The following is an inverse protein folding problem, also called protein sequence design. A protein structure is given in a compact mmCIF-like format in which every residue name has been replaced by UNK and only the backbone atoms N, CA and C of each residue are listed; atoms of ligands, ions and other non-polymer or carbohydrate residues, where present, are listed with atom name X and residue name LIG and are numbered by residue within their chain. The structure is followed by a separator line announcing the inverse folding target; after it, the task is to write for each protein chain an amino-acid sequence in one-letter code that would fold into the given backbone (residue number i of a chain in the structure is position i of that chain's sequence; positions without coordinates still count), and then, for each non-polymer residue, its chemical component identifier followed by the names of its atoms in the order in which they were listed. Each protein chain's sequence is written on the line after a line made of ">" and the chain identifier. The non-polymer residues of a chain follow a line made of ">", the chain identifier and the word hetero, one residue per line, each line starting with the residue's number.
data_IF_700499600332
#
_entry.id   IF_700499600332
#
_cell.length_a   1.000
_cell.length_b   1.000
_cell.length_c   1.000
_cell.angle_alpha   90.00
_cell.angle_beta   90.00
_cell.angle_gamma   90.00
#
_symmetry.space_group_name_H-M   'P 1'
#
loop_
_entity.id
_entity.type
_entity.pdbx_description
1 polymer ?
#
# COMPACT_ATOMS: atom_id res chain seq x y z
N UNK A 1 -18.37 4.34 -21.98
CA UNK A 1 -17.17 6.10 -21.42
C UNK A 1 -17.73 7.10 -22.09
N UNK A 2 -17.23 7.87 -21.18
CA UNK A 2 -17.07 9.07 -21.77
C UNK A 2 -16.15 9.83 -22.73
N UNK A 3 -15.81 10.41 -23.94
CA UNK A 3 -15.16 10.54 -24.84
C UNK A 3 -14.97 11.56 -25.17
N UNK A 4 -13.59 12.50 -24.64
CA UNK A 4 -13.64 14.07 -24.21
C UNK A 4 -12.05 14.23 -25.17
N UNK A 5 -11.97 15.13 -25.71
CA UNK A 5 -10.61 16.11 -26.08
C UNK A 5 -9.99 16.42 -24.41
N UNK A 6 -8.66 16.29 -24.69
CA UNK A 6 -7.76 16.14 -23.71
C UNK A 6 -7.11 17.82 -23.68
N UNK A 7 -7.70 18.63 -23.27
CA UNK A 7 -7.83 20.20 -23.06
C UNK A 7 -7.33 20.68 -21.54
N UNK A 8 -7.01 21.59 -21.05
CA UNK A 8 -7.11 22.36 -19.81
C UNK A 8 -8.10 22.91 -18.84
N UNK A 9 -9.20 22.31 -19.77
CA UNK A 9 -10.78 22.33 -19.05
C UNK A 9 -11.10 21.05 -18.74
N UNK A 10 -10.98 19.74 -19.47
CA UNK A 10 -11.05 18.64 -19.26
C UNK A 10 -10.28 17.72 -18.04
N UNK A 11 -8.80 18.01 -18.24
CA UNK A 11 -7.88 17.96 -17.66
C UNK A 11 -8.23 18.47 -15.96
N UNK A 12 -8.19 20.07 -15.70
CA UNK A 12 -9.23 20.33 -14.69
C UNK A 12 -10.30 19.60 -13.68
N UNK A 13 -11.29 19.36 -14.69
CA UNK A 13 -12.48 18.80 -14.22
C UNK A 13 -12.13 17.32 -13.90
N UNK A 14 -11.36 16.35 -14.66
CA UNK A 14 -10.96 15.39 -14.40
C UNK A 14 -10.43 15.45 -12.77
N UNK A 15 -9.43 15.92 -12.88
CA UNK A 15 -8.82 16.37 -11.75
C UNK A 15 -9.27 16.21 -10.43
N UNK A 16 -9.99 17.01 -10.35
CA UNK A 16 -11.35 17.68 -9.26
C UNK A 16 -12.41 16.59 -8.94
N UNK A 17 -12.74 16.11 -9.76
CA UNK A 17 -13.63 14.55 -9.83
C UNK A 17 -12.83 13.84 -9.52
N UNK A 18 -11.45 13.07 -9.52
CA UNK A 18 -10.65 12.04 -8.65
C UNK A 18 -10.43 12.54 -7.54
N UNK A 19 -10.06 13.91 -7.21
CA UNK A 19 -10.04 14.16 -5.76
C UNK A 19 -11.53 14.12 -4.66
N UNK A 20 -12.29 13.95 -5.41
CA UNK A 20 -13.76 14.07 -4.46
C UNK A 20 -13.81 12.44 -3.79
N UNK A 21 -12.99 11.41 -4.56
CA UNK A 21 -13.07 10.00 -3.89
C UNK A 21 -12.04 10.02 -3.00
N UNK A 22 -11.22 10.79 -2.55
CA UNK A 22 -10.33 10.81 -1.82
C UNK A 22 -11.03 10.57 -0.15
N UNK A 23 -10.22 9.91 0.69
CA UNK A 23 -10.61 9.53 2.53
C UNK A 23 -10.69 11.05 3.22
N UNK A 24 -10.49 12.16 2.60
CA UNK A 24 -10.35 12.96 3.13
C UNK A 24 -11.83 14.07 3.23
N UNK A 25 -12.67 13.26 2.17
CA UNK A 25 -14.16 13.87 1.86
C UNK A 25 -15.44 13.24 3.23
N UNK A 26 -15.15 12.15 3.75
CA UNK A 26 -15.81 11.25 4.43
C UNK A 26 -16.08 11.67 5.85
N UNK A 27 -16.54 13.28 6.44
CA UNK A 27 -16.35 13.12 7.54
C UNK A 27 -17.55 13.30 8.53
N UNK A 28 -18.51 12.21 7.65
CA UNK A 28 -19.52 11.18 8.34
C UNK A 28 -18.96 9.80 9.26
N UNK A 29 -17.95 9.26 8.48
CA UNK A 29 -17.35 8.03 8.94
C UNK A 29 -16.11 8.01 10.15
N UNK A 30 -16.19 9.77 10.00
CA UNK A 30 -15.30 10.21 10.99
C UNK A 30 -15.19 9.79 12.62
N UNK A 31 -16.13 10.59 13.21
CA UNK A 31 -16.61 10.73 14.19
C UNK A 31 -16.73 8.84 14.47
N UNK A 32 -17.78 7.97 13.82
CA UNK A 32 -17.76 6.62 14.26
C UNK A 32 -16.71 5.77 14.02
N UNK A 33 -15.55 5.80 13.22
CA UNK A 33 -14.14 5.53 13.76
C UNK A 33 -13.87 6.18 14.72
N UNK A 34 -13.52 7.32 15.62
CA UNK A 34 -13.15 7.77 16.58
C UNK A 34 -13.56 7.19 17.65
N UNK A 35 -14.84 6.84 17.89
CA UNK A 35 -15.82 6.17 18.97
C UNK A 35 -15.58 4.73 18.96
N UNK A 36 -14.64 3.89 17.78
CA UNK A 36 -14.43 2.62 18.02
C UNK A 36 -13.12 2.52 18.68
N UNK A 37 -12.23 3.75 17.93
CA UNK A 37 -10.84 3.93 18.63
C UNK A 37 -9.94 3.86 19.68
N UNK A 38 -11.65 4.69 20.49
CA UNK A 38 -11.24 5.35 22.04
C UNK A 38 -11.88 4.36 22.83
N UNK A 39 -13.45 3.82 22.28
CA UNK A 39 -14.05 2.25 23.01
C UNK A 39 -12.59 1.28 23.09
N UNK A 40 -11.84 0.92 21.83
CA UNK A 40 -11.17 -0.02 22.11
C UNK A 40 -9.51 0.19 22.33
N UNK A 41 -9.09 1.42 22.78
CA UNK A 41 -8.35 1.83 23.84
C UNK A 41 -8.67 1.93 25.26
N UNK A 42 -9.75 1.81 25.63
CA UNK A 42 -10.39 1.87 27.09
C UNK A 42 -10.51 1.05 27.59
N UNK A 43 -11.64 -0.36 26.51
CA UNK A 43 -11.91 -1.42 26.98
C UNK A 43 -11.13 -2.77 26.89
N UNK A 44 -10.24 -2.45 25.62
CA UNK A 44 -9.39 -3.27 25.15
C UNK A 44 -10.04 -4.27 24.60
N UNK A 45 -10.24 -5.97 24.94
CA UNK A 45 -10.58 -7.19 24.21
C UNK A 45 -11.86 -7.24 23.93
N UNK A 46 -12.82 -6.38 25.10
CA UNK A 46 -14.06 -6.22 25.69
C UNK A 46 -14.46 -5.68 24.37
N UNK A 47 -13.90 -4.18 23.91
CA UNK A 47 -14.35 -3.87 22.75
C UNK A 47 -14.38 -4.36 21.90
N UNK A 48 -13.44 -5.15 21.53
CA UNK A 48 -13.01 -5.98 20.19
C UNK A 48 -13.80 -7.00 20.11
N UNK A 49 -14.15 -7.87 20.92
CA UNK A 49 -15.45 -9.16 21.14
C UNK A 49 -17.02 -8.47 20.52
N UNK A 50 -16.77 -6.89 21.30
CA UNK A 50 -18.49 -6.53 21.24
C UNK A 50 -18.39 -5.98 19.27
N UNK A 51 -17.92 -5.09 19.51
CA UNK A 51 -17.83 -4.49 17.64
C UNK A 51 -17.46 -6.06 16.75
N UNK A 52 -16.74 -7.18 16.73
CA UNK A 52 -16.74 -8.13 16.03
C UNK A 52 -18.30 -8.70 16.24
N UNK A 53 -18.87 -9.20 17.32
CA UNK A 53 -19.89 -9.61 17.30
C UNK A 53 -21.18 -8.70 16.16
N UNK A 54 -20.78 -7.33 16.19
CA UNK A 54 -21.82 -6.45 15.80
C UNK A 54 -21.70 -6.02 14.50
N UNK A 55 -20.62 -6.85 13.81
CA UNK A 55 -20.25 -5.92 12.50
C UNK A 55 -19.80 -6.69 11.48
N UNK A 56 -19.37 -8.61 12.31
CA UNK A 56 -19.49 -9.80 11.37
C UNK A 56 -19.75 -10.51 12.12
N UNK A 57 -20.93 -10.39 12.72
CA UNK A 57 -21.74 -11.74 13.31
C UNK A 57 -20.92 -12.95 14.06
N UNK A 58 -20.00 -12.48 14.56
CA UNK A 58 -19.05 -13.39 15.20
C UNK A 58 -19.37 -13.51 16.56
N UNK A 59 -19.45 -14.41 17.15
CA UNK A 59 -19.16 -14.20 18.78
C UNK A 59 -17.78 -14.72 19.37
N UNK A 60 -16.69 -13.81 19.64
CA UNK A 60 -15.81 -14.44 19.85
C UNK A 60 -15.04 -13.82 21.27
N UNK A 61 -14.10 -14.66 21.80
CA UNK A 61 -13.39 -14.37 22.80
C UNK A 61 -11.87 -14.48 23.25
N UNK A 62 -11.64 -14.39 24.28
CA UNK A 62 -10.09 -14.67 24.37
C UNK A 62 -9.53 -16.23 23.69
N UNK A 63 -10.04 -16.86 24.14
CA UNK A 63 -9.45 -18.24 23.88
C UNK A 63 -9.54 -18.97 22.48
N UNK A 64 -10.80 -18.38 21.75
CA UNK A 64 -11.12 -18.52 20.10
C UNK A 64 -10.79 -17.10 19.37
N UNK A 65 -10.28 -15.96 19.65
CA UNK A 65 -10.16 -14.99 18.88
C UNK A 65 -9.13 -14.78 17.71
N UNK A 66 -7.53 -15.97 18.31
CA UNK A 66 -6.29 -16.35 17.35
C UNK A 66 -7.16 -17.39 16.74
N UNK A 67 -6.59 -17.66 15.64
CA UNK A 67 -6.27 -19.21 14.74
C UNK A 67 -5.71 -19.90 15.25
N UNK A 68 -5.82 -21.31 15.32
CA UNK A 68 -5.41 -22.63 15.92
C UNK A 68 -4.47 -23.01 14.63
N UNK A 69 -3.43 -23.63 15.08
CA UNK A 69 -2.98 -24.48 14.19
C UNK A 69 -3.66 -25.85 13.26
N UNK A 70 -4.66 -26.06 14.43
CA UNK A 70 -5.81 -27.10 13.69
C UNK A 70 -6.48 -26.60 12.51
N UNK A 71 -7.18 -25.07 12.66
CA UNK A 71 -8.05 -24.38 11.93
C UNK A 71 -6.94 -24.27 11.07
N UNK A 72 -5.69 -24.00 10.51
CA UNK A 72 -4.81 -23.86 9.49
C UNK A 72 -4.41 -25.08 8.83
N UNK A 73 -4.95 -26.30 9.60
CA UNK A 73 -4.42 -27.36 8.93
C UNK A 73 -4.98 -28.38 8.14
N UNK A 74 -6.79 -27.92 8.82
CA UNK A 74 -8.23 -27.88 8.11
C UNK A 74 -8.06 -27.35 6.91
N UNK A 75 -7.66 -25.79 6.97
CA UNK A 75 -7.58 -24.64 5.72
C UNK A 75 -6.90 -25.93 4.68
N UNK A 76 -5.54 -26.43 4.90
CA UNK A 76 -5.15 -26.94 3.82
C UNK A 76 -5.43 -28.26 3.03
N UNK A 77 -6.45 -28.80 3.86
CA UNK A 77 -7.37 -30.21 3.53
C UNK A 77 -8.73 -29.34 2.91
N UNK A 78 -8.96 -27.87 2.50
CA UNK A 78 -10.01 -27.54 1.70
C UNK A 78 -9.98 -26.77 0.88
N UNK A 79 -8.62 -26.23 0.48
CA UNK A 79 -7.74 -25.87 -0.78
C UNK A 79 -7.12 -26.62 -1.56
N UNK A 80 -7.91 -26.42 -3.00
CA UNK A 80 -7.33 -26.91 -4.27
C UNK A 80 -5.53 -27.21 -3.99
N UNK A 81 -5.16 -28.30 -4.85
CA UNK A 81 -3.87 -28.17 -5.03
C UNK A 81 -3.83 -27.60 -6.03
N UNK A 82 -4.10 -26.98 -6.71
CA UNK A 82 -3.74 -26.41 -8.17
C UNK A 82 -3.55 -24.98 -7.73
N UNK A 83 -4.50 -24.16 -6.66
CA UNK A 83 -4.43 -23.11 -6.21
C UNK A 83 -3.46 -23.07 -4.97
N UNK A 84 -3.12 -24.22 -4.38
CA UNK A 84 -1.62 -24.03 -3.57
C UNK A 84 -0.16 -23.75 -4.43
N UNK A 85 -0.52 -24.48 -5.12
CA UNK A 85 0.88 -24.46 -6.21
C UNK A 85 0.99 -23.16 -7.09
N UNK A 86 0.03 -22.44 -7.09
CA UNK A 86 -0.32 -21.16 -7.76
C UNK A 86 0.08 -19.82 -6.79
N UNK A 87 -0.72 -20.01 -5.44
CA UNK A 87 0.34 -19.31 -4.43
C UNK A 87 1.54 -19.54 -4.10
N UNK A 88 2.42 -20.84 -4.16
CA UNK A 88 3.36 -21.07 -3.83
C UNK A 88 4.89 -20.13 -5.19
N UNK A 89 4.16 -20.62 -6.26
CA UNK A 89 5.06 -19.84 -7.07
C UNK A 89 4.66 -18.38 -7.37
N UNK A 90 3.42 -17.84 -7.17
CA UNK A 90 3.17 -16.54 -6.55
C UNK A 90 4.24 -16.00 -5.62
N UNK A 91 4.00 -16.52 -4.32
CA UNK A 91 5.16 -16.16 -3.45
C UNK A 91 6.45 -16.20 -3.64
N UNK A 92 7.30 -17.14 -4.46
CA UNK A 92 8.60 -17.40 -4.70
C UNK A 92 9.10 -15.84 -5.78
N UNK A 93 8.00 -15.74 -6.50
CA UNK A 93 8.03 -14.34 -7.39
C UNK A 93 8.19 -13.39 -6.96
N UNK A 94 7.21 -12.82 -6.03
CA UNK A 94 7.25 -12.01 -4.92
C UNK A 94 8.44 -11.77 -3.73
N UNK A 95 8.97 -12.87 -3.35
CA UNK A 95 10.30 -13.20 -2.39
C UNK A 95 11.09 -12.46 -3.21
N UNK A 96 11.41 -13.52 -4.62
CA UNK A 96 12.44 -12.71 -5.64
C UNK A 96 12.94 -11.25 -5.71
N UNK A 97 11.81 -10.69 -6.02
CA UNK A 97 11.41 -9.52 -6.50
C UNK A 97 11.93 -8.20 -5.25
N UNK A 98 11.19 -8.56 -3.87
CA UNK A 98 11.85 -8.32 -2.91
C UNK A 98 13.00 -8.27 -2.31
N UNK A 99 13.55 -9.50 -2.35
CA UNK A 99 14.83 -9.57 -1.99
C UNK A 99 16.08 -8.51 -2.84
N UNK A 100 15.69 -8.02 -4.40
CA UNK A 100 16.44 -7.15 -4.82
C UNK A 100 16.19 -5.42 -4.27
N UNK A 101 15.67 -5.49 -3.11
CA UNK A 101 15.10 -4.28 -2.15
C UNK A 101 16.02 -3.94 -0.91
N UNK A 102 16.49 -5.27 -0.52
CA UNK A 102 16.99 -5.00 0.82
C UNK A 102 18.67 -3.85 0.47
N UNK A 103 18.14 -3.44 1.90
CA UNK A 103 19.20 -2.41 2.32
C UNK A 103 20.03 -2.63 3.14
N UNK A 104 21.61 -1.89 3.30
CA UNK A 104 22.46 -2.99 4.65
C UNK A 104 23.29 -2.01 5.03
N UNK A 105 23.54 -2.04 6.41
CA UNK A 105 23.89 -0.60 7.13
C UNK A 105 25.77 -0.30 6.56
N UNK A 106 26.07 0.71 6.59
CA UNK A 106 27.26 0.83 6.39
C UNK A 106 28.11 1.94 6.63
N UNK A 107 29.43 1.92 7.15
CA UNK A 107 30.37 2.93 7.86
C UNK A 107 31.05 3.78 6.42
N UNK A 108 31.52 4.79 6.84
CA UNK A 108 32.54 5.65 6.01
C UNK A 108 33.54 5.84 7.23
N UNK A 109 34.66 5.56 7.33
CA UNK A 109 36.03 5.80 8.23
C UNK A 109 37.19 7.08 7.89
N UNK A 110 37.11 7.84 8.47
CA UNK A 110 38.50 8.65 8.14
C UNK A 110 39.51 8.87 9.06
N UNK A 111 40.66 9.51 8.40
CA UNK A 111 42.38 9.09 8.74
C UNK A 111 42.35 9.67 9.90
N UNK A 112 41.34 10.62 10.33
CA UNK A 112 41.38 11.24 11.84
C UNK A 112 40.63 10.85 12.57
N UNK A 113 39.98 9.45 12.44
CA UNK A 113 39.43 8.60 13.81
C UNK A 113 37.57 8.73 13.67
N UNK A 114 37.34 9.55 12.84
CA UNK A 114 35.79 9.52 12.49
C UNK A 114 35.43 8.68 12.01
N UNK A 115 34.17 7.85 12.29
CA UNK A 115 33.10 7.17 11.89
C UNK A 115 31.82 7.52 11.45
N UNK A 116 31.69 7.49 10.22
CA UNK A 116 29.74 8.12 10.17
C UNK A 116 29.20 6.81 9.09
N UNK A 117 27.95 6.66 9.78
CA UNK A 117 27.24 5.43 9.44
C UNK A 117 25.86 4.99 9.33
N UNK A 118 25.39 4.60 8.86
CA UNK A 118 24.09 4.47 8.86
C UNK A 118 23.92 2.64 8.98
N UNK A 119 23.12 2.69 10.55
CA UNK A 119 22.63 1.35 10.84
C UNK A 119 20.83 0.89 10.60
N UNK A 120 20.92 -0.14 9.91
CA UNK A 120 19.29 -0.45 9.37
C UNK A 120 19.04 -1.35 10.03
N UNK A 121 18.13 -1.48 10.47
CA UNK A 121 17.37 -2.49 11.17
C UNK A 121 16.31 -2.94 10.73
N UNK A 122 15.31 -3.84 10.78
CA UNK A 122 13.74 -4.34 10.33
C UNK A 122 12.88 -3.44 11.65
N UNK A 123 12.12 -3.57 11.43
CA UNK A 123 10.77 -3.32 12.70
C UNK A 123 10.62 -4.71 13.54
N UNK A 124 10.09 -4.18 14.60
CA UNK A 124 9.95 -5.42 15.42
C UNK A 124 8.85 -6.31 15.38
N UNK A 125 7.60 -5.48 15.08
CA UNK A 125 6.27 -6.22 14.81
C UNK A 125 5.74 -5.25 14.71
N UNK A 126 5.23 -6.45 13.19
CA UNK A 126 4.21 -5.74 12.26
C UNK A 126 2.83 -6.39 12.43
N UNK A 127 1.57 -5.23 12.34
CA UNK A 127 0.50 -5.82 11.47
C UNK A 127 0.00 -5.61 10.39
N UNK A 128 -0.72 -6.81 9.52
CA UNK A 128 -1.49 -6.97 8.61
C UNK A 128 -2.37 -6.92 8.29
N UNK A 129 -3.08 -6.10 8.12
CA UNK A 129 -4.86 -5.94 7.72
C UNK A 129 -5.25 -6.83 6.07
N UNK A 130 -5.86 -7.81 6.47
CA UNK A 130 -6.49 -8.27 4.99
C UNK A 130 -7.87 -8.22 5.24
N UNK A 131 -8.27 -7.62 4.45
CA UNK A 131 -9.86 -8.07 4.03
C UNK A 131 -10.80 -8.82 3.96
N UNK A 132 -11.87 -9.00 4.38
CA UNK A 132 -12.66 -9.97 4.30
C UNK A 132 -13.81 -10.26 3.87
N UNK A 133 -15.12 -10.59 3.61
CA UNK A 133 -16.32 -10.39 3.29
C UNK A 133 -16.60 -11.06 2.20
N UNK A 134 -17.05 -10.44 1.19
CA UNK A 134 -17.48 -11.14 -0.11
C UNK A 134 -16.52 -11.41 -1.26
N UNK A 135 -15.43 -10.75 -1.21
CA UNK A 135 -14.04 -11.81 -1.77
C UNK A 135 -13.01 -12.17 -1.16
N UNK A 136 -12.09 -12.76 -1.49
CA UNK A 136 -10.74 -13.49 -0.61
C UNK A 136 -9.86 -12.83 -1.70
N UNK A 137 -8.35 -12.51 -0.67
CA UNK A 137 -7.73 -12.05 -1.55
C UNK A 137 -6.08 -12.55 -0.67
N UNK A 138 -5.84 -14.17 -1.33
CA UNK A 138 -4.78 -14.47 -0.79
C UNK A 138 -3.39 -13.70 -1.52
N UNK A 139 -3.73 -12.81 -2.38
CA UNK A 139 -2.34 -12.49 -2.91
C UNK A 139 -2.12 -11.23 -2.01
N UNK A 140 -3.37 -10.28 -1.48
CA UNK A 140 -3.23 -9.02 -0.69
C UNK A 140 -2.30 -10.28 0.98
N UNK A 141 -2.55 -11.37 0.75
CA UNK A 141 -1.74 -11.50 2.27
C UNK A 141 -0.27 -11.75 1.79
N UNK A 142 -0.12 -12.41 0.15
CA UNK A 142 1.73 -12.70 0.31
C UNK A 142 1.91 -10.86 -0.36
N UNK A 143 1.66 -10.36 -0.80
CA UNK A 143 2.01 -8.85 -0.78
C UNK A 143 2.22 -7.92 0.56
N UNK A 144 1.42 -8.34 1.34
CA UNK A 144 1.74 -7.55 2.53
C UNK A 144 2.97 -8.18 3.74
N UNK A 145 2.77 -9.42 4.00
CA UNK A 145 3.58 -10.51 4.69
C UNK A 145 5.11 -10.64 4.20
N UNK A 146 5.21 -10.69 2.73
CA UNK A 146 6.60 -11.50 2.26
C UNK A 146 7.34 -10.23 2.38
N UNK A 147 7.21 -9.12 1.68
CA UNK A 147 7.99 -7.94 1.91
C UNK A 147 8.71 -7.48 3.30
N UNK A 148 7.58 -7.98 4.42
CA UNK A 148 8.20 -8.00 5.99
C UNK A 148 8.80 -8.91 6.05
N UNK A 149 8.65 -10.10 5.90
CA UNK A 149 9.95 -11.62 5.68
C UNK A 149 10.78 -11.26 5.02
N UNK A 150 11.28 -10.63 3.95
CA UNK A 150 12.51 -10.37 3.65
C UNK A 150 13.12 -9.08 3.90
N UNK A 151 12.85 -8.42 4.63
CA UNK A 151 13.52 -7.22 5.56
C UNK A 151 13.59 -7.60 6.99
N UNK A 152 13.17 -8.51 7.55
CA UNK A 152 13.82 -9.42 8.54
C UNK A 152 13.09 -9.01 9.85
N UNK A 153 11.56 -8.55 9.63
CA UNK A 153 10.59 -8.44 11.35
C UNK A 153 10.79 -9.39 11.94
N UNK A 154 10.94 -9.35 13.10
CA UNK A 154 10.63 -10.44 14.10
C UNK A 154 9.83 -11.54 14.11
N UNK A 155 8.11 -10.36 14.16
CA UNK A 155 6.82 -11.02 14.38
C UNK A 155 6.07 -10.33 13.19
N UNK A 156 5.38 -11.09 12.66
CA UNK A 156 4.46 -10.25 11.87
C UNK A 156 2.61 -11.02 12.38
N UNK A 157 2.52 -9.94 12.61
CA UNK A 157 0.57 -10.15 12.80
C UNK A 157 -0.24 -10.14 11.72
N UNK A 158 -0.76 -11.27 11.65
CA UNK A 158 -2.32 -10.71 10.28
C UNK A 158 -3.59 -10.70 11.17
N UNK A 159 -4.31 -9.68 10.99
CA UNK A 159 -5.96 -9.37 11.18
C UNK A 159 -6.64 -9.65 10.28
N UNK A 160 -7.93 -10.24 10.06
CA UNK A 160 -9.08 -10.80 9.03
C UNK A 160 -10.13 -10.69 9.45
N UNK A 161 -11.04 -10.24 8.93
CA UNK A 161 -12.87 -10.52 9.72
C UNK A 161 -12.69 -11.87 9.62
N UNK A 162 -13.63 -12.60 10.35
CA UNK A 162 -14.42 -14.19 9.97
C UNK A 162 -15.53 -13.85 9.54
N UNK A 163 -15.91 -14.72 9.30
CA UNK A 163 -17.42 -15.20 8.72
C UNK A 163 -17.77 -15.03 9.88
N UNK A 164 -19.39 -15.45 9.78
CA UNK A 164 -20.64 -15.23 10.83
C UNK A 164 -20.20 -16.66 11.19
N UNK A 165 -19.64 -17.66 11.09
CA UNK A 165 -19.60 -18.77 11.66
C UNK A 165 -17.79 -19.02 12.46
N UNK A 166 -17.54 -17.91 12.99
CA UNK A 166 -16.19 -17.64 13.44
C UNK A 166 -15.21 -18.08 13.12
N UNK A 167 -14.77 -18.71 11.17
CA UNK A 167 -13.81 -18.78 10.68
C UNK A 167 -13.54 -17.78 9.61
N UNK A 168 -12.01 -17.79 9.09
CA UNK A 168 -11.80 -17.67 8.00
C UNK A 168 -11.61 -18.51 6.56
N UNK A 169 -11.61 -17.74 6.22
CA UNK A 169 -11.23 -18.22 4.24
C UNK A 169 -10.38 -19.17 4.09
N UNK A 170 -10.25 -20.30 4.42
CA UNK A 170 -9.46 -20.61 3.74
C UNK A 170 -7.96 -20.74 3.03
N UNK A 171 -8.17 -20.23 1.83
CA UNK A 171 -7.13 -20.03 1.03
C UNK A 171 -6.64 -18.70 1.55
N UNK A 172 -7.32 -18.01 2.24
CA UNK A 172 -6.62 -16.65 3.24
C UNK A 172 -5.75 -17.41 4.30
N UNK A 173 -6.15 -18.51 5.13
CA UNK A 173 -4.95 -18.89 6.15
C UNK A 173 -4.22 -19.97 5.50
N UNK A 174 -4.00 -20.66 3.98
CA UNK A 174 -3.15 -21.31 3.43
C UNK A 174 -2.00 -20.12 2.68
N UNK A 175 -2.08 -19.25 2.75
CA UNK A 175 -1.89 -18.18 2.43
C UNK A 175 -0.59 -17.20 2.84
N UNK A 176 -1.35 -17.04 4.29
CA UNK A 176 -0.39 -16.40 5.74
C UNK A 176 0.54 -17.99 6.46
N UNK A 177 -0.19 -18.60 6.10
CA UNK A 177 0.43 -19.52 6.64
C UNK A 177 2.29 -19.95 5.55
N UNK A 178 1.83 -20.49 4.06
CA UNK A 178 2.90 -20.39 3.59
C UNK A 178 3.71 -19.20 3.09
N UNK A 179 3.20 -18.35 3.49
CA UNK A 179 3.75 -16.52 3.57
C UNK A 179 4.61 -16.43 5.25
N UNK A 180 4.52 -17.63 6.14
CA UNK A 180 5.06 -17.27 6.94
C UNK A 180 4.69 -16.20 8.06
N UNK A 181 3.53 -15.90 8.57
CA UNK A 181 2.43 -15.12 9.38
C UNK A 181 3.19 -16.22 10.80
N UNK A 182 3.40 -15.12 11.73
CA UNK A 182 3.93 -16.03 13.25
C UNK A 182 2.08 -15.91 13.91
N UNK A 183 1.10 -15.22 14.15
CA UNK A 183 0.11 -15.45 14.33
C UNK A 183 -0.95 -14.45 13.19
N UNK A 184 -2.35 -14.91 13.58
CA UNK A 184 -3.71 -14.44 12.74
C UNK A 184 -4.32 -14.30 13.84
N UNK A 185 -5.27 -13.21 13.83
CA UNK A 185 -6.29 -13.33 14.39
C UNK A 185 -7.79 -12.72 14.31
N UNK A 186 -8.56 -13.43 14.74
CA UNK A 186 -10.19 -13.22 13.45
C UNK A 186 -11.11 -11.88 14.06
N UNK A 187 -10.48 -10.33 13.30
CA UNK A 187 -10.94 -9.46 14.15
C UNK A 187 -11.03 -8.65 12.68
N UNK A 188 -12.18 -8.08 11.80
CA UNK A 188 -11.78 -7.05 11.14
C UNK A 188 -11.87 -5.44 11.22
N UNK A 189 -12.13 -4.36 10.11
CA UNK A 189 -12.99 -3.23 10.48
C UNK A 189 -11.74 -2.24 11.22
N UNK A 190 -12.55 -1.27 11.74
CA UNK A 190 -11.86 -0.72 12.47
C UNK A 190 -11.22 -0.71 13.95
N UNK A 191 -12.32 -1.71 14.63
CA UNK A 191 -11.29 -2.00 16.03
C UNK A 191 -10.15 -3.08 15.86
N UNK A 192 -10.15 -3.96 14.55
CA UNK A 192 -9.04 -4.13 14.22
C UNK A 192 -7.98 -3.61 14.06
N UNK A 193 -7.64 -2.73 13.45
CA UNK A 193 -6.51 -1.32 13.75
C UNK A 193 -6.39 -0.87 14.76
N UNK A 194 -7.63 -0.48 15.15
CA UNK A 194 -7.75 -0.21 17.09
C UNK A 194 -6.50 -0.92 17.92
N UNK A 195 -6.74 -2.45 17.62
CA UNK A 195 -5.88 -3.24 18.84
C UNK A 195 -4.74 -3.60 18.54
N UNK A 196 -4.55 -3.65 16.75
CA UNK A 196 -2.99 -3.14 16.18
C UNK A 196 -2.47 -2.04 16.94
N UNK A 197 -2.67 -1.02 17.31
CA UNK A 197 -2.11 0.07 17.54
C UNK A 197 -1.90 0.27 18.79
N UNK A 198 -2.73 -0.36 19.73
CA UNK A 198 -2.35 0.06 20.77
C UNK A 198 -2.55 -1.15 21.51
N UNK A 199 -2.88 -2.08 21.04
CA UNK A 199 -2.57 -3.78 21.80
C UNK A 199 -3.94 -3.79 23.10
N UNK A 200 -4.18 -5.01 23.00
CA UNK A 200 -5.15 -5.58 23.62
C UNK A 200 -4.26 -6.91 24.57
N UNK A 201 -5.03 -7.37 25.19
CA UNK A 201 -5.06 -8.90 26.18
C UNK A 201 -4.94 -9.78 25.35
N UNK A 202 -5.51 -9.78 24.11
CA UNK A 202 -5.05 -10.91 23.25
C UNK A 202 -4.51 -10.39 21.93
N UNK A 203 -4.22 -9.25 21.71
CA UNK A 203 -3.41 -8.93 19.99
C UNK A 203 -2.59 -7.89 20.91
N UNK A 204 -1.27 -8.63 20.46
CA UNK A 204 -0.29 -7.15 21.15
C UNK A 204 0.03 -5.80 20.32
N UNK A 205 0.19 -4.82 20.63
CA UNK A 205 0.94 -3.61 19.98
C UNK A 205 1.93 -4.04 19.04
N UNK A 206 1.76 -3.25 17.65
CA UNK A 206 2.45 -3.56 16.62
C UNK A 206 2.91 -1.95 16.22
N UNK A 207 4.36 -1.89 15.67
CA UNK A 207 4.71 -0.47 14.98
C UNK A 207 4.34 -0.40 14.23
N UNK A 208 3.93 -1.12 13.49
CA UNK A 208 3.42 -0.52 11.72
C UNK A 208 2.13 -1.35 11.40
N UNK A 209 1.30 -1.01 11.01
CA UNK A 209 -0.05 -1.27 9.99
C UNK A 209 0.27 -1.06 8.81
N UNK A 210 0.00 -2.39 7.84
CA UNK A 210 0.26 -2.11 6.22
C UNK A 210 -1.39 -3.10 6.09
N UNK A 211 -1.83 -2.83 5.11
CA UNK A 211 -2.37 -3.86 4.53
C UNK A 211 -3.90 -2.50 3.32
N UNK A 212 -4.43 -3.07 2.37
CA UNK A 212 -5.73 -2.11 2.24
C UNK A 212 -7.01 -2.82 2.89
N UNK A 213 -7.97 -1.62 2.85
CA UNK A 213 -9.33 -1.77 3.98
C UNK A 213 -10.27 -0.87 3.16
N UNK A 214 -11.89 -1.18 3.84
CA UNK A 214 -13.09 -0.21 3.35
C UNK A 214 -12.34 1.52 4.70
N UNK A 215 -13.07 2.28 3.81
CA UNK A 215 -13.26 3.28 4.68
C UNK A 215 -13.24 3.27 5.90
N UNK A 216 -13.59 2.91 6.70
CA UNK A 216 -13.29 3.15 8.38
C UNK A 216 -12.03 2.35 8.73
N UNK A 217 -11.25 1.45 7.86
CA UNK A 217 -10.22 0.78 7.93
C UNK A 217 -8.73 1.89 7.88
N UNK A 218 -9.51 2.52 6.69
CA UNK A 218 -8.77 3.75 5.80
C UNK A 218 -8.80 5.07 6.72
N UNK A 219 -9.88 5.40 7.70
CA UNK A 219 -9.54 6.36 8.35
C UNK A 219 -9.55 5.62 9.74
N UNK A 220 -9.33 4.76 10.42
CA UNK A 220 -8.67 4.16 11.22
C UNK A 220 -7.16 4.11 11.37
N UNK A 221 -6.44 4.22 10.28
CA UNK A 221 -5.04 3.87 10.03
C UNK A 221 -4.86 5.21 10.05
N UNK A 222 -5.52 6.31 9.52
CA UNK A 222 -5.05 7.92 9.55
C UNK A 222 -5.06 7.99 10.81
N UNK A 223 -5.78 7.81 11.50
CA UNK A 223 -6.25 8.40 13.22
C UNK A 223 -5.13 7.96 14.03
N UNK A 224 -5.01 6.79 13.81
CA UNK A 224 -3.80 5.95 14.69
C UNK A 224 -2.56 6.39 13.77
N UNK A 225 -1.78 7.13 12.78
CA UNK A 225 -0.39 7.61 12.27
C UNK A 225 -0.01 8.31 13.68
N UNK A 226 1.23 8.06 13.74
CA UNK A 226 2.12 8.67 15.04
C UNK A 226 2.13 8.52 16.30
N UNK A 227 1.17 7.55 16.60
CA UNK A 227 1.12 6.13 17.53
C UNK A 227 1.54 5.23 16.78
N UNK A 228 1.78 4.68 15.57
CA UNK A 228 1.82 3.70 15.23
C UNK A 228 2.02 4.43 13.50
N UNK A 229 3.02 3.69 12.57
CA UNK A 229 3.55 3.67 11.53
C UNK A 229 2.34 2.91 10.79
N UNK A 230 1.88 3.42 9.28
CA UNK A 230 1.11 2.82 8.17
C UNK A 230 1.89 2.90 6.82
N UNK A 231 1.77 2.12 6.33
CA UNK A 231 1.46 1.77 4.44
C UNK A 231 1.26 3.78 3.88
N UNK A 232 0.00 3.47 3.85
CA UNK A 232 -0.51 4.33 3.01
C UNK A 232 -2.05 4.55 3.68
N UNK A 233 -2.69 5.80 3.05
CA UNK A 233 -4.33 6.02 3.23
C UNK A 233 -4.97 5.84 1.68
N UNK A 234 -5.03 4.56 1.73
CA UNK A 234 -5.89 3.64 0.32
C UNK A 234 -7.21 4.43 0.09
N UNK A 235 -7.07 4.91 -1.34
CA UNK A 235 -8.60 5.29 -1.81
C UNK A 235 -8.96 4.33 -3.21
N UNK A 236 -10.05 4.32 -3.48
CA UNK A 236 -10.88 3.15 -4.33
C UNK A 236 -9.52 3.58 -5.62
N UNK A 237 -9.79 1.81 -5.96
CA UNK A 237 -8.47 1.74 -7.43
C UNK A 237 -8.85 2.61 -8.28
N UNK A 238 -7.21 2.52 -9.22
CA UNK A 238 -7.25 3.09 -10.32
C UNK A 238 -6.22 2.55 -11.49
N UNK A 239 -7.32 2.60 -12.87
CA UNK A 239 -6.17 2.50 -14.11
C UNK A 239 -6.28 3.37 -14.62
N UNK A 240 -4.97 3.62 -15.34
CA UNK A 240 -4.56 4.94 -16.80
C UNK A 240 -4.15 3.40 -17.38
N UNK A 241 -4.60 3.60 -18.76
CA UNK A 241 -3.84 3.34 -19.88
C UNK A 241 -3.53 4.56 -20.73
N UNK A 242 -2.11 4.23 -21.19
CA UNK A 242 -1.51 5.37 -22.29
C UNK A 242 -1.40 4.49 -23.35
N UNK A 243 -2.13 4.72 -24.50
CA UNK A 243 -2.30 3.90 -25.60
C UNK A 243 -2.01 4.72 -26.78
N UNK A 244 -1.44 4.28 -28.09
CA UNK A 244 -1.66 4.59 -29.46
C UNK A 244 -2.14 3.83 -30.50
N UNK A 245 -2.08 4.52 -31.68
CA UNK A 245 -3.02 4.08 -32.41
C UNK A 245 -2.01 2.06 -32.51
N UNK A 246 -1.30 2.08 -32.01
CA UNK A 246 -1.32 0.46 -32.32
C UNK A 246 -1.47 -0.92 -31.29
N UNK A 247 -2.86 0.18 -30.28
CA UNK A 247 -2.84 -0.72 -29.08
C UNK A 247 -3.38 -1.37 -29.63
N UNK A 248 -4.25 -2.81 -29.60
CA UNK A 248 -5.14 -3.90 -29.61
C UNK A 248 -6.41 -3.34 -28.57
N UNK A 249 -7.31 -2.36 -28.87
CA UNK A 249 -8.52 -1.87 -28.34
C UNK A 249 -9.25 -2.79 -27.61
N UNK A 250 -9.14 -4.44 -28.17
CA UNK A 250 -9.60 -5.28 -26.88
C UNK A 250 -9.04 -6.02 -25.94
N UNK A 251 -7.58 -5.38 -25.83
CA UNK A 251 -6.65 -5.76 -24.43
C UNK A 251 -7.18 -4.79 -23.48
N UNK A 252 -6.96 -3.53 -24.46
CA UNK A 252 -7.09 -2.11 -23.86
C UNK A 252 -8.52 -1.94 -22.89
N UNK A 253 -9.65 -3.00 -23.14
CA UNK A 253 -11.07 -2.32 -23.16
C UNK A 253 -11.28 -3.37 -21.85
N UNK A 254 -10.41 -4.34 -22.01
CA UNK A 254 -10.35 -5.56 -21.01
C UNK A 254 -9.27 -4.73 -19.55
N UNK A 255 -8.69 -4.10 -19.51
CA UNK A 255 -7.71 -3.98 -18.80
C UNK A 255 -8.33 -2.86 -18.22
N UNK A 256 -9.21 -1.85 -18.67
CA UNK A 256 -10.14 -0.84 -18.05
C UNK A 256 -10.98 -1.58 -16.71
N UNK A 257 -11.71 -2.64 -17.46
CA UNK A 257 -12.49 -3.32 -16.69
C UNK A 257 -12.28 -3.72 -15.91
N UNK A 258 -11.07 -4.36 -15.69
CA UNK A 258 -10.50 -5.21 -14.66
C UNK A 258 -10.31 -4.54 -13.13
N UNK A 259 -10.02 -2.85 -13.82
CA UNK A 259 -10.37 -2.26 -12.30
C UNK A 259 -11.36 -1.49 -12.01
N UNK A 260 -12.41 -1.47 -13.18
CA UNK A 260 -13.79 -1.03 -13.16
C UNK A 260 -14.93 -2.21 -12.42
N UNK A 261 -14.20 -3.40 -12.14
CA UNK A 261 -14.87 -3.88 -11.21
C UNK A 261 -15.14 -4.17 -9.99
N UNK A 262 -13.67 -3.14 -9.65
CA UNK A 262 -13.27 -3.21 -8.14
C UNK A 262 -14.40 -2.88 -6.80
N UNK A 263 -14.63 -1.74 -7.73
CA UNK A 263 -15.84 -0.76 -6.76
C UNK A 263 -16.29 0.18 -7.30
N UNK A 264 -17.66 0.68 -7.02
CA UNK A 264 -18.67 1.87 -7.65
C UNK A 264 -17.65 3.02 -8.32
N UNK A 265 -17.01 3.41 -7.00
CA UNK A 265 -15.71 4.31 -7.00
C UNK A 265 -14.23 4.40 -7.81
N UNK A 266 -14.16 3.17 -8.78
CA UNK A 266 -13.09 2.86 -9.37
C UNK A 266 -12.86 3.57 -10.19
N UNK A 267 -11.53 4.10 -10.52
CA UNK A 267 -11.53 4.75 -12.17
C UNK A 267 -10.75 3.95 -13.20
N UNK A 268 -10.98 4.10 -14.65
CA UNK A 268 -11.03 3.49 -15.34
C UNK A 268 -10.47 4.85 -16.47
N UNK A 269 -9.64 5.18 -16.88
CA UNK A 269 -9.27 6.03 -18.17
C UNK A 269 -8.02 5.69 -19.06
N UNK A 270 -8.29 5.70 -19.99
CA UNK A 270 -7.53 5.45 -21.28
C UNK A 270 -6.87 7.27 -21.70
N UNK A 271 -6.09 7.49 -22.05
CA UNK A 271 -5.49 8.71 -22.83
C UNK A 271 -4.87 8.28 -24.11
N UNK A 272 -5.01 8.50 -24.83
CA UNK A 272 -4.75 8.21 -26.39
C UNK A 272 -4.06 9.27 -27.08
N UNK A 273 -3.61 9.25 -28.47
CA UNK A 273 -3.67 10.29 -29.55
C UNK A 273 -4.11 9.56 -30.72
N UNK A 274 -5.17 8.87 -30.50
CA UNK A 274 -6.14 8.29 -31.79
C UNK A 274 -7.47 8.20 -31.32
N UNK A 275 -8.43 8.50 -32.11
CA UNK A 275 -9.97 8.74 -32.31
C UNK A 275 -10.16 7.80 -32.31
N UNK A 276 -9.91 6.96 -33.35
CA UNK A 276 -10.12 5.08 -33.49
C UNK A 276 -9.80 4.25 -32.56
N UNK A 277 -8.75 4.24 -32.06
CA UNK A 277 -8.78 3.75 -30.94
C UNK A 277 -9.78 3.80 -29.94
N UNK A 278 -9.98 5.18 -29.49
CA UNK A 278 -10.71 5.75 -28.45
C UNK A 278 -12.12 5.14 -28.87
N UNK A 279 -12.76 5.44 -30.58
CA UNK A 279 -14.28 4.62 -30.46
C UNK A 279 -14.07 3.20 -30.05
N UNK A 280 -13.28 2.16 -31.02
CA UNK A 280 -13.24 1.16 -30.89
C UNK A 280 -12.95 0.54 -29.19
N UNK A 281 -12.20 1.19 -28.52
CA UNK A 281 -12.35 0.83 -26.80
C UNK A 281 -13.89 1.08 -26.61
N UNK A 282 -14.18 1.66 -26.89
CA UNK A 282 -15.42 2.26 -25.98
C UNK A 282 -16.41 1.13 -26.33
N UNK A 283 -16.29 0.53 -27.55
CA UNK A 283 -17.35 0.02 -28.31
C UNK A 283 -17.22 -1.32 -27.40
N UNK A 284 -15.66 -2.06 -27.00
CA UNK A 284 -15.58 -3.24 -26.89
C UNK A 284 -15.95 -3.15 -25.20
N UNK A 285 -15.38 -1.97 -24.74
CA UNK A 285 -16.21 -2.00 -23.33
C UNK A 285 -17.71 -2.20 -23.24
N UNK A 286 -18.46 -1.71 -23.98
CA UNK A 286 -19.36 -1.47 -23.65
C UNK A 286 -19.97 -3.34 -24.33
N UNK A 287 -19.46 -4.05 -24.79
CA UNK A 287 -19.85 -5.44 -25.14
C UNK A 287 -19.22 -6.29 -24.23
N UNK A 288 -18.12 -6.09 -23.25
CA UNK A 288 -18.02 -6.92 -22.36
C UNK A 288 -18.57 -6.58 -20.69
N UNK A 289 -19.10 -5.02 -20.57
CA UNK A 289 -19.85 -4.80 -19.45
C UNK A 289 -21.61 -5.84 -19.68
N UNK A 290 -21.53 -5.97 -20.71
CA UNK A 290 -23.22 -7.27 -21.10
C UNK A 290 -21.92 -8.15 -20.46
N UNK A 291 -21.49 -9.21 -20.77
CA UNK A 291 -20.79 -10.51 -20.64
C UNK A 291 -20.64 -10.56 -18.97
N UNK A 292 -19.97 -9.71 -18.39
CA UNK A 292 -18.95 -10.14 -17.12
C UNK A 292 -19.86 -10.11 -15.86
N UNK A 293 -19.79 -10.95 -15.05
CA UNK A 293 -20.99 -11.15 -13.56
C UNK A 293 -21.04 -9.70 -12.96
N UNK A 294 -19.91 -8.81 -12.92
CA UNK A 294 -19.96 -8.01 -12.09
C UNK A 294 -20.38 -5.87 -13.11
N UNK A 295 -21.09 -7.18 -14.09
CA UNK A 295 -21.62 -5.61 -15.00
C UNK A 295 -22.21 -4.25 -14.53
N UNK A 296 -22.61 -4.50 -13.49
CA UNK A 296 -23.99 -3.57 -12.49
C UNK A 296 -22.62 -2.27 -11.71
N UNK A 297 -21.32 -2.99 -11.00
CA UNK A 297 -20.61 -2.46 -10.55
C UNK A 297 -19.58 -1.49 -11.05
N UNK A 298 -19.41 -2.52 -12.54
CA UNK A 298 -18.69 -2.16 -13.53
C UNK A 298 -18.88 -0.70 -14.55
N UNK A 299 -19.97 -0.73 -14.57
CA UNK A 299 -21.22 0.15 -15.33
C UNK A 299 -21.06 1.51 -14.49
N UNK A 300 -21.60 1.67 -13.27
CA UNK A 300 -21.78 2.87 -12.20
C UNK A 300 -19.83 3.48 -11.70
N UNK A 301 -18.96 2.40 -12.24
CA UNK A 301 -17.64 2.83 -11.92
C UNK A 301 -17.40 3.69 -13.02
N UNK A 302 -17.81 3.09 -14.28
CA UNK A 302 -17.78 3.97 -15.75
C UNK A 302 -18.15 5.30 -15.69
N UNK A 303 -19.62 5.01 -15.48
CA UNK A 303 -20.54 6.04 -15.28
C UNK A 303 -20.12 7.48 -14.55
N UNK A 304 -18.55 7.09 -13.39
CA UNK A 304 -18.58 8.02 -12.13
C UNK A 304 -17.35 8.54 -13.32
N UNK A 305 -16.58 7.73 -13.13
CA UNK A 305 -14.94 7.81 -13.18
C UNK A 305 -14.50 6.65 -14.21
N UNK A 306 -15.37 6.79 -15.41
CA UNK A 306 -14.58 6.53 -16.80
C UNK A 306 -14.17 7.17 -17.95
N UNK A 307 -13.26 7.42 -18.25
CA UNK A 307 -12.95 8.33 -19.15
C UNK A 307 -12.08 8.18 -20.16
N UNK A 308 -12.47 8.31 -21.73
CA UNK A 308 -11.38 8.35 -22.47
C UNK A 308 -10.66 9.96 -23.15
N UNK A 309 -9.46 10.01 -23.06
CA UNK A 309 -9.31 11.64 -23.21
C UNK A 309 -8.33 11.49 -24.59
N UNK A 310 -8.71 11.99 -25.60
CA UNK A 310 -8.38 12.12 -26.77
C UNK A 310 -7.24 13.63 -26.75
N UNK A 311 -5.36 12.74 -26.57
CA UNK A 311 -4.67 14.11 -26.86
C UNK A 311 -3.95 14.57 -28.28
N UNK A 312 -3.85 16.04 -28.48
CA UNK A 312 -3.54 16.40 -28.99
C UNK A 312 -1.85 15.71 -29.71
N UNK A 313 -0.72 15.27 -28.93
CA UNK A 313 0.75 14.69 -28.83
C UNK A 313 0.75 13.94 -27.78
N UNK A 314 1.42 12.93 -28.18
CA UNK A 314 1.75 11.85 -27.06
C UNK A 314 2.58 12.45 -26.02
N UNK A 315 3.30 13.79 -25.81
CA UNK A 315 3.89 14.55 -25.13
C UNK A 315 2.79 14.83 -24.08
N UNK A 316 1.71 15.48 -24.66
CA UNK A 316 0.49 15.98 -24.08
C UNK A 316 -0.28 14.91 -22.95
N UNK A 317 0.14 13.76 -23.73
CA UNK A 317 -0.84 12.19 -23.32
C UNK A 317 0.55 11.68 -22.13
N UNK A 318 1.50 11.97 -22.13
CA UNK A 318 2.44 11.46 -21.27
C UNK A 318 1.99 12.59 -19.64
N UNK A 319 2.02 13.70 -20.24
CA UNK A 319 2.07 15.05 -18.99
C UNK A 319 0.69 14.83 -18.42
N UNK A 320 -0.21 14.30 -18.86
CA UNK A 320 -1.69 14.23 -17.96
C UNK A 320 -1.80 12.32 -17.58
N UNK A 321 -0.65 11.65 -17.99
CA UNK A 321 -1.05 10.34 -17.41
C UNK A 321 0.12 10.85 -15.50
N UNK A 322 1.50 11.74 -16.17
CA UNK A 322 1.86 11.90 -14.91
C UNK A 322 1.31 13.04 -13.75
N UNK A 323 -0.03 13.79 -14.48
CA UNK A 323 -0.38 14.94 -13.66
C UNK A 323 -1.60 13.90 -12.67
N UNK A 324 -1.84 13.17 -13.08
CA UNK A 324 -3.24 11.83 -12.82
C UNK A 324 -2.39 10.65 -11.59
N UNK A 325 -1.21 10.64 -11.83
CA UNK A 325 -0.51 9.72 -11.08
C UNK A 325 -1.14 8.53 -10.32
N UNK A 326 -1.90 7.57 -11.15
CA UNK A 326 -2.87 6.82 -11.59
C UNK A 326 -1.89 5.80 -10.52
N UNK A 327 -2.55 4.67 -9.59
CA UNK A 327 -2.66 3.71 -8.99
C UNK A 327 -1.49 2.38 -10.09
N UNK A 328 -2.31 2.34 -11.27
CA UNK A 328 -2.08 1.61 -12.35
C UNK A 328 -1.77 2.11 -13.38
N UNK A 329 -0.63 2.52 -14.19
CA UNK A 329 -0.31 2.95 -15.43
C UNK A 329 0.16 1.79 -16.46
N UNK A 330 -0.51 1.62 -16.74
CA UNK A 330 -0.41 0.63 -18.53
C UNK A 330 0.37 1.65 -19.45
N UNK A 331 1.21 1.39 -20.26
CA UNK A 331 1.81 1.94 -21.44
C UNK A 331 1.96 0.96 -22.97
N UNK A 332 0.79 1.32 -23.76
CA UNK A 332 0.63 0.26 -24.86
C UNK A 332 0.68 1.39 -26.41
N UNK A 333 1.95 1.31 -26.50
CA UNK A 333 2.62 2.57 -27.36
C UNK A 333 4.06 1.46 -28.66
N UNK A 334 3.93 2.40 -29.52
CA UNK A 334 4.56 1.50 -30.34
C UNK A 334 6.33 1.82 -30.04
N UNK A 335 6.54 2.64 -29.23
CA UNK A 335 8.40 2.53 -28.09
C UNK A 335 7.54 2.73 -26.59
N UNK A 336 7.14 1.88 -25.86
CA UNK A 336 6.91 1.71 -24.64
C UNK A 336 7.87 2.26 -23.35
N UNK A 337 8.71 1.34 -23.91
CA UNK A 337 10.10 1.95 -23.16
C UNK A 337 10.59 3.46 -23.32
N UNK A 338 10.75 3.84 -24.23
CA UNK A 338 10.93 5.56 -24.31
C UNK A 338 10.06 6.29 -23.36
N UNK A 339 8.89 5.62 -23.96
CA UNK A 339 7.27 6.34 -22.85
C UNK A 339 7.42 6.17 -21.52
N UNK A 340 8.26 5.00 -21.24
CA UNK A 340 8.22 4.80 -19.59
C UNK A 340 9.55 6.12 -19.10
N UNK A 341 10.29 6.29 -19.49
CA UNK A 341 11.37 6.97 -19.75
C UNK A 341 10.89 8.69 -18.86
N UNK A 342 9.74 9.57 -19.60
CA UNK A 342 9.02 10.26 -19.30
C UNK A 342 8.14 9.84 -18.36
N UNK A 343 7.81 9.04 -17.86
CA UNK A 343 6.69 8.82 -16.53
C UNK A 343 7.48 9.19 -15.09
N UNK A 344 6.92 10.16 -14.26
CA UNK A 344 7.18 10.65 -13.14
C UNK A 344 6.37 10.10 -12.12
N UNK A 345 5.38 9.89 -12.40
CA UNK A 345 4.46 9.46 -11.23
C UNK A 345 3.55 8.41 -11.48
N UNK A 346 3.35 7.29 -11.28
CA UNK A 346 2.56 6.51 -11.15
C UNK A 346 3.01 5.16 -10.25
N UNK A 347 2.24 4.73 -9.40
CA UNK A 347 2.31 3.73 -8.51
C UNK A 347 3.11 2.42 -8.68
N UNK A 348 2.49 1.75 -10.14
CA UNK A 348 3.48 0.66 -10.78
C UNK A 348 3.04 0.92 -12.38
N UNK A 349 4.36 0.17 -13.40
CA UNK A 349 4.46 1.16 -14.90
C UNK A 349 4.05 -0.46 -15.51
N UNK A 350 3.20 -0.39 -16.28
CA UNK A 350 3.55 -1.80 -16.57
C UNK A 350 3.60 -1.80 -18.55
N UNK A 351 4.25 -2.54 -19.12
CA UNK A 351 4.82 -1.87 -20.42
C UNK A 351 4.59 -3.02 -21.92
N UNK A 352 4.00 -2.72 -22.25
CA UNK A 352 3.81 -3.68 -23.79
C UNK A 352 2.00 -4.20 -23.44
N UNK A 353 2.44 -4.75 -24.38
CA UNK A 353 0.16 -5.32 -24.64
C UNK A 353 0.04 -6.08 -23.67
N UNK A 354 1.01 -7.02 -23.24
CA UNK A 354 0.99 -8.55 -22.61
C UNK A 354 1.55 -8.04 -21.16
N UNK A 355 1.31 -6.70 -20.36
CA UNK A 355 1.57 -6.72 -19.40
C UNK A 355 0.77 -5.89 -18.73
N UNK A 356 -0.63 -6.83 -18.52
CA UNK A 356 -1.73 -6.18 -18.15
C UNK A 356 -1.76 -6.29 -16.62
N UNK A 357 -2.36 -5.31 -16.06
CA UNK A 357 -2.57 -5.45 -14.71
C UNK A 357 -2.54 -6.05 -13.90
N UNK A 358 -3.53 -7.41 -14.21
CA UNK A 358 -3.61 -8.36 -13.07
C UNK A 358 -2.55 -9.55 -13.19
N UNK A 359 -2.15 -9.51 -14.18
CA UNK A 359 -0.34 -9.93 -14.13
C UNK A 359 0.68 -9.45 -13.07
N UNK A 360 0.46 -8.07 -12.88
CA UNK A 360 1.23 -7.69 -11.58
C UNK A 360 0.20 -8.32 -9.85
N UNK A 361 -0.66 -8.20 -10.24
CA UNK A 361 -1.67 -8.29 -8.62
C UNK A 361 -1.76 -9.59 -8.47
N UNK A 362 -1.42 -10.14 -9.27
CA UNK A 362 -1.05 -11.70 -9.06
C UNK A 362 0.34 -12.61 -8.90
N UNK A 363 0.95 -12.38 -9.59
CA UNK A 363 1.66 -13.43 -10.61
C UNK A 363 3.25 -12.53 -11.06
N UNK A 364 2.96 -11.54 -11.12
CA UNK A 364 4.94 -10.88 -11.66
C UNK A 364 6.07 -10.91 -10.49
N UNK A 365 5.55 -10.10 -9.13
CA UNK A 365 5.87 -10.20 -8.16
C UNK A 365 6.32 -8.51 -7.38
N UNK A 366 6.33 -7.65 -8.70
CA UNK A 366 6.18 -6.42 -7.80
C UNK A 366 4.81 -6.10 -6.95
N UNK A 367 5.17 -5.43 -6.11
CA UNK A 367 4.32 -5.43 -5.00
C UNK A 367 2.35 -4.80 -5.24
N UNK A 368 1.07 -5.25 -5.18
CA UNK A 368 0.24 -4.00 -5.76
C UNK A 368 -0.11 -3.47 -4.56
N UNK A 369 0.39 -3.09 -3.47
CA UNK A 369 -0.24 -2.35 -2.42
C UNK A 369 0.47 -0.98 -2.93
N UNK A 370 -0.16 -0.45 -3.45
CA UNK A 370 0.37 0.86 -4.39
C UNK A 370 -0.04 2.15 -3.67
N UNK A 371 -0.01 2.94 -4.35
CA UNK A 371 -0.51 4.92 -3.69
C UNK A 371 -1.62 4.98 -5.07
N UNK A 372 -2.84 5.69 -4.72
CA UNK A 372 -4.07 6.01 -4.73
C UNK A 372 -4.37 7.49 -4.96
N UNK A 373 -5.36 8.18 -5.77
CA UNK A 373 -5.66 9.37 -5.62
C UNK A 373 -4.44 10.34 -5.48
N UNK A 374 -3.67 10.35 -6.35
CA UNK A 374 -2.46 11.29 -7.40
C UNK A 374 -1.80 10.82 -6.17
N UNK A 375 -1.61 9.91 -4.87
CA UNK A 375 -0.78 9.94 -4.43
C UNK A 375 1.14 9.60 -4.82
N UNK A 376 0.78 8.60 -6.03
CA UNK A 376 1.85 8.41 -6.50
C UNK A 376 3.17 9.52 -6.70
N UNK A 377 2.77 10.49 -6.65
CA UNK A 377 3.52 12.25 -6.35
C UNK A 377 4.61 11.80 -5.63
N UNK A 378 4.11 11.09 -4.42
CA UNK A 378 5.11 11.11 -3.56
C UNK A 378 5.07 10.07 -2.32
N UNK A 379 4.08 8.86 -2.72
CA UNK A 379 4.38 7.74 -1.49
C UNK A 379 4.54 6.87 -3.15
N UNK A 380 5.12 5.56 -2.83
CA UNK A 380 5.49 4.03 -3.55
C UNK A 380 4.84 3.49 -3.10
N UNK A 381 5.12 2.01 -4.28
CA UNK A 381 4.43 0.62 -3.98
C UNK A 381 4.98 0.26 -2.52
N UNK A 382 4.19 -0.40 -1.43
CA UNK A 382 4.89 -1.23 -0.09
C UNK A 382 6.17 -1.83 -0.86
N UNK A 383 7.52 -1.98 0.21
CA UNK A 383 8.33 -2.93 0.04
C UNK A 383 9.09 -3.00 0.98
N UNK A 384 10.73 -3.37 0.80
CA UNK A 384 11.15 -3.37 1.96
C UNK A 384 11.34 -2.58 2.40
N UNK A 385 11.32 -1.72 2.28
CA UNK A 385 11.81 0.04 2.83
C UNK A 385 11.29 0.49 3.68
N UNK A 386 9.45 -0.03 3.42
CA UNK A 386 8.38 0.22 5.05
C UNK A 386 8.88 -0.78 5.91
N UNK A 387 9.26 -1.85 6.05
CA UNK A 387 9.84 -2.17 6.98
C UNK A 387 10.91 -2.51 8.02
N UNK A 388 11.80 -1.44 7.32
CA UNK A 388 13.25 -1.33 7.79
C UNK A 388 13.33 0.05 8.71
N UNK A 389 14.17 0.47 9.59
CA UNK A 389 14.15 1.77 10.09
C UNK A 389 15.63 1.80 10.27
N UNK A 390 16.01 3.22 9.67
CA UNK A 390 17.60 3.60 9.38
C UNK A 390 18.07 4.41 11.10
N UNK A 391 18.95 4.45 11.40
CA UNK A 391 19.55 5.39 12.62
C UNK A 391 20.99 5.66 12.57
N UNK A 392 21.20 7.36 12.58
CA UNK A 392 22.68 7.57 11.82
C UNK A 392 23.75 7.44 12.84
N UNK A 393 24.85 7.00 12.66
CA UNK A 393 25.98 6.06 13.33
C UNK A 393 26.83 7.61 13.44
N UNK A 394 27.19 8.23 14.49
CA UNK A 394 28.48 9.12 14.75
C UNK A 394 29.43 8.65 16.04
N UNK A 395 30.68 8.38 15.46
CA UNK A 395 31.99 8.53 16.25
C UNK A 395 32.79 9.56 15.85
N UNK A 396 33.59 10.29 16.74
CA UNK A 396 34.74 11.05 17.06
C UNK A 396 36.03 10.64 17.66
N UNK A 397 36.89 10.73 17.28
CA UNK A 397 37.99 10.81 18.28
C UNK A 397 38.22 11.75 18.75
N UNK A 398 38.66 12.18 19.71
CA UNK A 398 38.79 13.01 20.74
C UNK A 398 40.17 14.29 19.96
N UNK A 399 40.90 13.90 19.32
CA UNK A 399 41.26 14.38 17.94
C UNK A 399 40.64 15.46 17.01
N UNK A 400 39.89 14.69 16.56
CA UNK A 400 38.64 15.17 15.19
C UNK A 400 37.74 15.97 15.83
N UNK A 401 37.29 15.62 17.19
CA UNK A 401 36.55 17.10 17.99
C UNK A 401 37.31 18.05 18.58
N UNK A 402 38.79 18.18 18.49
CA UNK A 402 39.09 19.08 19.48
C UNK A 402 39.50 20.17 17.59
N UNK A 403 39.32 19.25 16.83
CA UNK A 403 39.85 20.01 15.20
C UNK A 403 38.67 21.28 15.22
N UNK A 404 37.28 20.59 15.28
CA UNK A 404 36.00 21.44 15.18
C UNK A 404 35.27 22.00 16.60
N UNK A 405 35.42 21.42 17.68
CA UNK A 405 34.88 22.04 18.82
C UNK A 405 34.75 23.74 18.93
N UNK A 406 35.20 24.74 18.72
CA UNK A 406 34.96 26.05 18.72
C UNK A 406 34.05 26.28 17.77
N UNK A 407 34.21 25.91 16.70
CA UNK A 407 32.85 25.96 15.34
C UNK A 407 31.51 25.38 16.17
N UNK A 408 31.55 24.16 16.36
CA UNK A 408 30.28 23.75 17.44
C UNK A 408 29.93 24.59 18.52
N UNK A 409 30.43 24.84 19.70
CA UNK A 409 30.29 26.39 20.52
C UNK A 409 30.21 27.43 19.47
N UNK A 410 30.12 27.96 18.80
CA UNK A 410 30.19 29.39 18.02
C UNK A 410 29.12 29.30 17.62
N UNK A 411 28.35 27.93 16.68
CA UNK A 411 26.95 27.43 16.29
C UNK A 411 25.83 27.82 17.07
N UNK A 412 26.04 26.68 17.99
CA UNK A 412 25.27 26.38 19.09
C UNK A 412 24.74 27.93 20.02
N UNK A 413 25.79 28.98 20.55
CA UNK A 413 25.72 30.10 20.73
C UNK A 413 24.97 31.45 19.54
N UNK A 414 25.53 30.96 18.96
CA UNK A 414 24.35 31.67 17.68
C UNK A 414 22.92 31.31 17.33
N UNK A 415 22.63 30.25 18.02
CA UNK A 415 20.89 29.50 18.09
C UNK A 415 20.70 29.90 20.05
N UNK A 416 21.61 30.67 20.38
CA UNK A 416 21.20 30.78 22.11
C UNK A 416 21.17 29.32 22.91
N UNK A 417 21.34 28.36 22.30
CA UNK A 417 21.75 27.00 22.91
C UNK A 417 23.03 27.17 24.23
N UNK A 418 22.92 27.65 24.88
CA UNK A 418 24.37 27.42 26.35
C UNK A 418 24.67 26.09 26.42
N UNK A 419 23.52 25.43 26.82
CA UNK A 419 23.60 23.60 27.50
C UNK A 419 24.34 22.82 26.21
N UNK A 420 24.19 23.44 24.75
CA UNK A 420 24.63 22.60 23.71
C UNK A 420 26.40 22.89 23.60
N UNK A 421 26.21 24.33 23.53
CA UNK A 421 27.80 24.99 23.72
C UNK A 421 28.81 24.51 24.87
N UNK A 422 28.34 24.29 25.84
CA UNK A 422 28.79 23.79 27.66
C UNK A 422 29.05 22.10 27.33
N UNK A 423 28.24 21.21 26.46
CA UNK A 423 28.64 20.01 26.08
C UNK A 423 29.86 19.80 25.07
N UNK A 424 30.33 20.63 24.75
CA UNK A 424 31.35 20.44 24.00
C UNK A 424 32.39 21.20 24.62
N UNK A 425 32.48 22.08 25.26
CA UNK A 425 33.38 23.13 25.84
C UNK A 425 33.53 22.29 27.16
N UNK A 426 33.02 21.08 27.75
CA UNK A 426 33.16 20.80 29.16
C UNK A 426 34.56 19.72 28.63
N UNK A 427 34.58 18.68 27.37
CA UNK A 427 35.46 18.03 27.01
C UNK A 427 36.78 18.11 26.90
N UNK A 428 37.03 19.85 26.80
CA UNK A 428 38.59 20.28 26.58
C UNK A 428 38.82 21.84 27.54
N UNK A 429 38.22 21.91 28.88
CA UNK A 429 38.42 22.26 29.62
C UNK A 429 39.41 21.59 30.96
N UNK A 430 40.85 22.23 31.07
CA UNK A 430 41.62 21.84 32.17
C UNK A 430 41.24 21.96 33.74
N UNK A 431 40.61 20.43 33.64
CA UNK A 431 40.40 20.36 35.33
C UNK A 431 41.51 20.88 36.35
N UNK A 432 41.74 21.53 36.84
CA UNK A 432 42.54 21.75 37.94
C UNK A 432 42.61 20.64 38.69
#
# INVERSE_FOLDING_TARGET
>A
MRIERLDETTRKNLLEDLLKRSPNSYGTYEASVREILDEVKNRRDEAVFAYTEKFDGAALNADNIQVTEEEIQKAYSQVDSSLLNVIRKSLKNIESYHAKQMQYSWFDSKPDGTILGQKVTPLQRVGVYVPGGKAVYPSSVLMNIVPAKVAGVDEIIMVTPPGKDGKVNPATLVAAKEAGVDAVYKVGGAQAIAALAYGTESIPKVDKIVGPGNIYVALAKKSVYGHVSIDSIAGPSEILVLADETANPRYVAADLLSQAEHDELASAILVTTSEELAEEVSREVDGFVKELSRGEIIQKSLDNYGHILIAETLDDAIDAANEIASEHLEIVTKDAFTVMTKIRNAGAIFIGEYSSEPLGDYFAGPNHVLPTNGTAKFFSPLSVDDFLKKSSIISYSKEALEAVHQDIEQFAKAEQLTAHANSIHVRFEKRD
#
